data_IF_300282109586
#
_entry.id   IF_300282109586
#
_cell.length_a   1.000
_cell.length_b   1.000
_cell.length_c   1.000
_cell.angle_alpha   90.00
_cell.angle_beta   90.00
_cell.angle_gamma   90.00
#
_symmetry.space_group_name_H-M   'P 1'
#
loop_
_entity.id
_entity.type
_entity.pdbx_description
1 polymer ?
#
# COMPACT_ATOMS: atom_id res chain seq x y z
N UNK A 1 0.22 -34.69 15.70
CA UNK A 1 -0.15 -34.16 16.90
C UNK A 1 0.63 -32.82 16.88
N UNK A 2 -0.40 -31.52 16.53
CA UNK A 2 0.05 -30.33 16.68
C UNK A 2 -0.48 -29.54 18.28
N UNK A 3 0.73 -28.94 18.47
CA UNK A 3 0.82 -28.26 20.23
C UNK A 3 0.43 -26.56 19.64
N UNK A 4 -0.97 -26.16 20.10
CA UNK A 4 -1.10 -24.84 20.17
C UNK A 4 -0.85 -24.34 21.30
N UNK A 5 -0.04 -23.21 21.40
CA UNK A 5 0.35 -22.12 22.66
C UNK A 5 -1.01 -20.89 22.73
N UNK A 6 -1.19 -21.41 23.82
CA UNK A 6 -2.23 -20.02 24.41
C UNK A 6 -1.79 -19.05 24.86
N UNK A 7 -2.04 -17.83 24.32
CA UNK A 7 -1.52 -16.53 24.30
C UNK A 7 -2.16 -16.35 26.05
N UNK A 8 -0.81 -16.09 27.33
CA UNK A 8 -1.15 -15.50 28.21
C UNK A 8 -1.02 -13.95 28.12
N UNK A 9 -1.70 -13.33 28.44
CA UNK A 9 -1.54 -11.54 28.21
C UNK A 9 -1.04 -11.42 29.37
N UNK A 10 0.34 -11.04 29.41
CA UNK A 10 1.09 -10.39 30.35
C UNK A 10 1.45 -9.16 30.46
N UNK A 11 0.77 -8.05 30.62
CA UNK A 11 1.21 -6.72 30.68
C UNK A 11 1.84 -7.08 32.10
N UNK A 12 2.84 -7.10 32.08
CA UNK A 12 4.14 -7.10 33.56
C UNK A 12 4.91 -5.54 33.10
N UNK A 13 4.40 -4.61 33.41
CA UNK A 13 5.34 -3.24 33.60
C UNK A 13 6.69 -3.56 34.42
N UNK A 14 7.81 -3.09 33.40
CA UNK A 14 9.15 -3.09 33.73
C UNK A 14 9.18 -2.31 35.22
N UNK A 15 8.58 -1.61 35.74
CA UNK A 15 9.11 -0.66 37.33
C UNK A 15 8.99 -1.20 38.49
N UNK A 16 8.26 -2.54 38.50
CA UNK A 16 8.22 -3.16 39.78
C UNK A 16 7.64 -4.32 40.08
N UNK A 17 8.92 -5.06 39.99
CA UNK A 17 9.36 -6.27 41.21
C UNK A 17 10.88 -6.36 41.68
N UNK A 18 11.02 -6.43 42.85
CA UNK A 18 11.79 -6.19 43.54
C UNK A 18 12.34 -7.98 43.46
N UNK A 19 14.10 -8.08 43.12
CA UNK A 19 14.41 -9.74 43.84
C UNK A 19 15.29 -10.15 42.89
N UNK A 20 16.78 -9.74 42.96
CA UNK A 20 17.59 -10.52 42.37
C UNK A 20 17.41 -12.46 42.50
N UNK A 21 17.95 -13.25 41.87
CA UNK A 21 19.17 -13.75 42.50
C UNK A 21 20.10 -14.42 41.23
N UNK A 22 21.48 -13.69 42.11
CA UNK A 22 22.39 -14.98 41.98
C UNK A 22 23.01 -15.74 40.92
N UNK A 23 24.35 -15.68 40.22
CA UNK A 23 25.35 -16.62 39.98
C UNK A 23 24.69 -17.13 38.82
N UNK A 24 24.88 -16.21 37.59
CA UNK A 24 26.10 -17.00 36.23
C UNK A 24 26.51 -16.32 36.12
N UNK A 25 28.18 -16.24 36.44
CA UNK A 25 29.37 -16.43 35.68
C UNK A 25 29.72 -15.20 34.60
N UNK A 26 30.34 -14.12 34.47
CA UNK A 26 31.46 -13.49 33.75
C UNK A 26 31.94 -13.92 33.14
N UNK A 27 32.13 -14.19 31.76
CA UNK A 27 33.02 -14.25 30.78
C UNK A 27 33.79 -13.14 30.54
N UNK A 28 35.08 -13.43 30.70
CA UNK A 28 36.29 -12.17 30.26
C UNK A 28 36.73 -12.56 28.80
N UNK A 29 37.34 -11.47 28.63
CA UNK A 29 37.41 -11.74 26.85
C UNK A 29 39.11 -12.51 26.90
N UNK A 30 39.42 -13.01 26.07
CA UNK A 30 40.59 -13.38 25.60
C UNK A 30 40.91 -12.50 25.10
N UNK A 31 41.95 -12.13 25.49
CA UNK A 31 43.48 -11.53 24.37
C UNK A 31 44.12 -12.05 24.06
N UNK A 32 44.27 -12.52 22.38
CA UNK A 32 45.15 -12.97 21.53
C UNK A 32 46.00 -11.75 20.96
N UNK A 33 46.84 -11.06 21.36
CA UNK A 33 47.77 -10.52 20.45
C UNK A 33 49.14 -11.63 20.29
N UNK A 34 49.56 -11.27 19.02
CA UNK A 34 51.22 -11.95 18.83
C UNK A 34 51.28 -10.75 18.30
N UNK A 35 52.24 -10.30 19.03
CA UNK A 35 53.74 -9.33 18.69
C UNK A 35 54.78 -10.02 18.28
N UNK A 36 55.06 -9.55 16.56
CA UNK A 36 56.95 -9.70 16.67
C UNK A 36 56.65 -9.25 15.22
N UNK A 37 57.06 -7.92 14.56
CA UNK A 37 58.15 -7.82 13.52
C UNK A 37 58.76 -8.69 12.26
N UNK A 38 58.63 -7.95 11.40
CA UNK A 38 59.87 -7.71 10.12
C UNK A 38 59.22 -8.08 8.65
N UNK A 39 58.99 -6.57 8.13
CA UNK A 39 59.81 -6.69 6.42
C UNK A 39 58.35 -6.62 5.32
N UNK A 40 58.62 -5.81 4.93
CA UNK A 40 58.74 -5.28 3.25
C UNK A 40 56.99 -5.86 2.24
N UNK A 41 56.41 -4.79 2.49
CA UNK A 41 56.17 -4.03 0.76
C UNK A 41 55.79 -4.95 -0.31
N UNK A 42 54.36 -5.20 -0.10
CA UNK A 42 53.70 -5.19 -1.16
C UNK A 42 52.39 -4.50 -1.20
N UNK A 43 52.08 -3.88 -2.15
CA UNK A 43 50.46 -2.76 -1.98
C UNK A 43 49.53 -3.96 -2.62
N UNK A 44 48.97 -4.61 -1.48
CA UNK A 44 47.87 -5.19 -1.72
C UNK A 44 46.46 -4.45 -0.97
N UNK A 45 45.73 -3.57 -1.44
CA UNK A 45 44.64 -2.88 -0.74
C UNK A 45 44.08 -3.83 -0.37
N UNK A 46 44.27 -4.23 1.39
CA UNK A 46 42.79 -5.20 2.07
C UNK A 46 42.21 -4.23 2.51
N UNK A 47 40.61 -4.01 1.97
CA UNK A 47 39.68 -3.00 2.57
C UNK A 47 39.92 -3.81 3.90
N UNK A 48 39.38 -2.52 5.08
CA UNK A 48 39.20 -2.47 6.51
C UNK A 48 38.54 -3.50 6.53
N UNK A 49 38.75 -4.19 7.75
CA UNK A 49 38.11 -5.22 8.23
C UNK A 49 36.52 -4.45 8.99
N UNK A 50 36.83 -3.45 9.61
CA UNK A 50 35.43 -2.67 9.64
C UNK A 50 34.75 -2.51 8.00
N UNK A 51 34.61 -3.24 7.27
CA UNK A 51 33.90 -2.68 5.98
C UNK A 51 33.33 -1.36 5.69
N UNK A 52 33.22 -0.58 5.52
CA UNK A 52 32.19 0.56 4.90
C UNK A 52 30.94 0.14 5.70
N UNK A 53 30.79 0.95 7.10
CA UNK A 53 29.44 0.80 7.45
C UNK A 53 28.76 1.98 6.87
N UNK A 54 28.62 2.42 5.48
CA UNK A 54 27.42 3.17 5.20
C UNK A 54 26.63 1.97 4.38
N UNK A 55 26.05 1.54 4.93
CA UNK A 55 24.77 0.78 3.91
C UNK A 55 24.24 2.08 3.13
N UNK A 56 25.17 2.77 2.39
CA UNK A 56 24.31 3.39 1.27
C UNK A 56 22.88 3.11 0.34
N UNK A 57 21.97 2.97 0.98
CA UNK A 57 20.75 3.05 0.05
C UNK A 57 20.96 3.63 -1.48
N UNK A 58 21.61 2.84 -2.33
CA UNK A 58 22.12 2.85 -3.36
C UNK A 58 20.29 3.01 -4.35
N UNK A 59 20.36 3.65 -5.47
CA UNK A 59 18.82 3.69 -6.18
C UNK A 59 18.70 2.73 -6.36
N UNK A 60 19.57 1.33 -7.01
CA UNK A 60 18.99 -0.19 -7.13
C UNK A 60 18.66 -0.40 -5.77
N UNK A 61 18.86 -0.37 -4.96
CA UNK A 61 18.23 -1.10 -3.31
C UNK A 61 17.08 -0.31 -3.08
N UNK A 62 17.15 0.77 -3.09
CA UNK A 62 15.98 1.57 -3.03
C UNK A 62 14.88 0.95 -3.49
N UNK A 63 15.28 0.95 -4.79
CA UNK A 63 13.67 0.15 -6.50
C UNK A 63 13.59 -0.86 -5.88
N UNK A 64 14.68 -1.91 -5.59
CA UNK A 64 14.35 -3.30 -4.91
C UNK A 64 12.85 -3.27 -3.70
N UNK A 65 13.77 -2.52 -2.46
CA UNK A 65 12.98 -2.56 -1.58
C UNK A 65 11.60 -1.73 -1.94
N UNK A 66 11.14 -0.96 -2.61
CA UNK A 66 9.97 -0.42 -3.10
C UNK A 66 9.23 -1.66 -3.53
N UNK A 67 9.37 -1.98 -4.59
CA UNK A 67 9.20 -3.52 -5.60
C UNK A 67 8.56 -4.32 -4.79
N UNK A 68 9.69 -4.49 -3.59
CA UNK A 68 9.15 -6.13 -2.63
C UNK A 68 8.31 -5.67 -1.29
N UNK A 69 7.69 -4.20 -0.89
CA UNK A 69 6.92 -4.14 -0.46
C UNK A 69 6.36 -3.41 -1.02
N UNK A 70 5.82 -3.40 -2.80
CA UNK A 70 4.32 -3.32 -3.21
C UNK A 70 4.01 -4.72 -3.37
N UNK A 71 5.20 -5.64 -3.60
CA UNK A 71 4.46 -7.01 -3.75
C UNK A 71 4.02 -7.62 -2.24
N UNK A 72 4.43 -7.15 -0.91
CA UNK A 72 4.08 -7.67 -0.24
C UNK A 72 2.73 -6.78 0.63
N UNK A 73 2.60 -5.58 0.24
CA UNK A 73 1.46 -4.64 0.48
C UNK A 73 0.27 -5.59 -0.36
N UNK A 74 0.33 -6.11 -2.02
CA UNK A 74 -0.44 -6.37 -2.43
C UNK A 74 -0.87 -7.59 -1.92
N UNK A 75 -0.08 -8.30 -1.61
CA UNK A 75 -0.04 -9.96 -0.81
C UNK A 75 -0.75 -9.45 0.55
N UNK A 76 -0.91 -8.89 1.27
CA UNK A 76 -2.02 -8.39 2.08
C UNK A 76 -2.76 -8.02 2.20
N UNK A 77 -3.24 -7.72 1.03
CA UNK A 77 -4.38 -6.83 0.78
C UNK A 77 -4.36 -5.06 1.12
N UNK A 78 -3.14 -4.79 1.25
CA UNK A 78 -3.25 -3.28 2.12
C UNK A 78 -2.97 -2.68 1.12
N UNK A 79 -2.74 -2.67 -0.21
CA UNK A 79 -2.84 -2.19 -1.24
C UNK A 79 -4.50 -2.17 -1.86
N UNK A 80 -5.22 -1.08 -0.97
CA UNK A 80 -6.37 -1.05 -1.71
C UNK A 80 -6.81 -0.76 -3.37
N UNK A 81 -6.58 -1.22 -4.37
CA UNK A 81 -6.67 -1.14 -5.63
C UNK A 81 -7.83 -2.17 -6.42
N UNK A 82 -8.69 -1.85 -6.13
CA UNK A 82 -10.21 -2.75 -6.71
C UNK A 82 -10.40 -2.23 -8.21
N UNK A 83 -10.13 -2.72 -9.43
CA UNK A 83 -10.05 -2.53 -10.35
C UNK A 83 -11.44 -2.50 -11.03
N UNK A 84 -12.45 -3.10 -10.10
CA UNK A 84 -13.89 -3.68 -10.55
C UNK A 84 -14.88 -3.03 -9.79
N UNK A 85 -14.35 -2.44 -9.24
CA UNK A 85 -15.23 -1.40 -8.03
C UNK A 85 -15.14 0.13 -8.96
N UNK A 86 -13.89 0.24 -9.92
CA UNK A 86 -13.99 1.26 -10.61
C UNK A 86 -14.62 1.13 -11.92
N UNK A 87 -14.53 -0.61 -12.41
CA UNK A 87 -15.45 -0.96 -13.73
C UNK A 87 -16.79 -0.38 -13.18
N UNK A 88 -17.63 -0.92 -11.83
CA UNK A 88 -18.54 -0.97 -11.94
C UNK A 88 -19.21 0.66 -11.73
N UNK A 89 -18.38 1.44 -11.18
CA UNK A 89 -18.55 2.80 -10.92
C UNK A 89 -18.87 3.66 -12.30
N UNK A 90 -17.98 3.75 -13.57
CA UNK A 90 -17.69 3.74 -14.68
C UNK A 90 -19.22 3.30 -15.66
N UNK A 91 -19.67 1.39 -15.38
CA UNK A 91 -20.73 1.23 -15.83
C UNK A 91 -21.83 1.93 -15.39
N UNK A 92 -22.02 2.24 -14.08
CA UNK A 92 -23.03 2.67 -13.29
C UNK A 92 -23.74 4.39 -13.68
N UNK A 93 -22.38 5.35 -14.06
CA UNK A 93 -22.16 6.53 -14.55
C UNK A 93 -22.69 6.20 -16.06
N UNK A 94 -22.28 5.41 -16.87
CA UNK A 94 -22.67 5.24 -18.44
C UNK A 94 -24.08 4.78 -18.53
N UNK A 95 -24.77 3.85 -17.62
CA UNK A 95 -26.04 3.46 -17.52
C UNK A 95 -27.14 4.78 -17.01
N UNK A 96 -26.67 6.06 -15.86
CA UNK A 96 -27.05 6.90 -15.25
C UNK A 96 -27.30 7.60 -16.79
N UNK A 97 -26.39 8.36 -17.22
CA UNK A 97 -26.31 9.14 -18.21
C UNK A 97 -27.22 8.92 -19.30
N UNK A 98 -27.06 7.41 -20.22
CA UNK A 98 -27.60 6.89 -20.83
C UNK A 98 -29.74 7.17 -20.69
N UNK A 99 -29.38 6.65 -19.83
CA UNK A 99 -31.04 6.46 -18.68
C UNK A 99 -31.77 8.48 -18.66
N UNK A 100 -30.80 9.34 -18.35
CA UNK A 100 -30.79 10.31 -18.48
C UNK A 100 -31.32 11.43 -19.94
N UNK A 101 -30.14 10.73 -20.91
CA UNK A 101 -30.33 11.28 -22.40
C UNK A 101 -31.69 10.53 -23.74
N UNK A 102 -31.99 9.45 -22.55
CA UNK A 102 -33.31 8.40 -23.01
C UNK A 102 -34.45 9.63 -22.71
N UNK A 103 -34.63 9.88 -21.38
CA UNK A 103 -35.66 10.42 -21.31
C UNK A 103 -35.59 11.63 -21.24
N UNK A 104 -34.76 12.94 -21.69
CA UNK A 104 -34.67 13.70 -22.58
C UNK A 104 -35.14 13.73 -23.83
N UNK A 105 -34.67 12.82 -24.58
CA UNK A 105 -35.37 12.25 -25.71
C UNK A 105 -37.24 12.13 -26.10
N UNK A 106 -37.51 11.56 -24.97
CA UNK A 106 -38.52 10.87 -24.92
C UNK A 106 -39.53 12.29 -24.46
N UNK A 107 -38.79 13.02 -23.59
CA UNK A 107 -40.08 14.34 -23.04
C UNK A 107 -39.97 15.27 -24.46
N UNK A 108 -38.55 15.69 -24.93
CA UNK A 108 -38.87 16.26 -25.93
C UNK A 108 -39.66 15.74 -27.50
N UNK A 109 -39.54 14.26 -27.58
CA UNK A 109 -40.82 13.98 -28.45
C UNK A 109 -42.40 14.22 -28.12
N UNK A 110 -42.80 13.78 -27.03
CA UNK A 110 -44.04 13.62 -26.25
C UNK A 110 -44.23 15.52 -26.45
N UNK A 111 -43.68 16.57 -25.91
CA UNK A 111 -43.72 17.66 -26.23
C UNK A 111 -44.09 18.43 -27.23
N UNK A 112 -43.18 18.07 -28.73
CA UNK A 112 -43.19 17.77 -29.96
C UNK A 112 -44.71 17.60 -30.85
N UNK A 113 -45.21 16.71 -30.03
CA UNK A 113 -46.32 15.82 -30.64
C UNK A 113 -47.59 16.56 -30.06
N UNK A 114 -46.92 16.94 -28.59
CA UNK A 114 -48.27 17.85 -27.87
C UNK A 114 -48.36 19.42 -28.88
N UNK A 115 -47.63 19.60 -28.95
CA UNK A 115 -47.28 21.54 -29.35
C UNK A 115 -48.48 21.25 -30.80
N UNK A 116 -47.48 20.05 -31.30
CA UNK A 116 -48.18 20.12 -32.70
C UNK A 116 -49.56 20.14 -32.70
N UNK A 117 -50.13 18.81 -32.00
CA UNK A 117 -51.57 18.65 -31.68
C UNK A 117 -52.52 20.23 -31.52
N UNK A 118 -51.73 21.02 -30.33
CA UNK A 118 -52.37 22.35 -29.96
C UNK A 118 -52.22 23.11 -30.43
N UNK A 119 -50.88 23.34 -31.39
CA UNK A 119 -51.10 24.66 -32.78
C UNK A 119 -51.94 24.03 -33.62
N UNK A 120 -52.70 22.85 -33.97
CA UNK A 120 -53.51 22.84 -35.25
C UNK A 120 -54.79 23.00 -34.35
N UNK A 121 -55.00 22.67 -33.28
CA UNK A 121 -56.61 23.22 -32.26
C UNK A 121 -56.60 25.20 -32.54
N UNK A 122 -55.48 25.38 -31.50
CA UNK A 122 -55.43 26.71 -32.05
C UNK A 122 -55.69 27.37 -33.66
N UNK A 123 -55.63 27.26 -34.55
CA UNK A 123 -55.37 27.27 -35.72
C UNK A 123 -56.67 26.76 -36.22
N UNK A 124 -57.30 26.12 -36.12
CA UNK A 124 -58.97 26.00 -36.04
C UNK A 124 -59.81 26.60 -35.14
N UNK A 125 -59.66 27.32 -33.71
CA UNK A 125 -60.64 27.72 -32.79
C UNK A 125 -60.36 29.41 -33.58
N UNK A 126 -59.09 30.19 -34.23
CA UNK A 126 -59.57 31.14 -34.97
C UNK A 126 -60.78 31.76 -35.85
N UNK A 127 -61.52 32.48 -35.16
CA UNK A 127 -62.89 33.21 -35.87
C UNK A 127 -62.53 33.74 -37.75
N UNK A 128 -62.57 33.67 -38.49
CA UNK A 128 -62.49 34.51 -40.09
C UNK A 128 -63.02 36.08 -40.06
#
# INVERSE_FOLDING_TARGET
MACATLKRSLEFDPVHSHGRPNKRRRCAPMCVSPGSSTQRSSSQQNPSPFGEVTHKLTPEKMAANIREEICRLHKRKQLHFNPQEQETQIREEYDQILTMKLSEQYDAFVKFTYDQIQKRFESAAAPS
#
